data_IF_376535523206
#
_entry.id   IF_376535523206
#
_cell.length_a   1.000
_cell.length_b   1.000
_cell.length_c   1.000
_cell.angle_alpha   90.00
_cell.angle_beta   90.00
_cell.angle_gamma   90.00
#
_symmetry.space_group_name_H-M   'P 1'
#
loop_
_entity.id
_entity.type
_entity.pdbx_description
1 polymer ?
#
# COMPACT_ATOMS: atom_id res chain seq x y z
N UNK A 1 -23.44 89.29 100.31
CA UNK A 1 -22.97 88.97 98.85
C UNK A 1 -22.00 88.43 98.79
N UNK A 2 -20.57 88.27 99.73
CA UNK A 2 -19.63 86.99 99.71
C UNK A 2 -19.52 86.18 99.35
N UNK A 3 -20.23 85.29 100.25
CA UNK A 3 -20.98 84.03 100.33
C UNK A 3 -21.10 83.37 98.86
N UNK A 4 -21.62 83.62 98.53
CA UNK A 4 -22.52 83.48 97.33
C UNK A 4 -21.85 83.75 95.95
N UNK A 5 -20.85 84.36 95.84
CA UNK A 5 -19.65 84.51 94.77
C UNK A 5 -18.57 83.45 95.32
N UNK A 6 -18.40 83.26 96.38
CA UNK A 6 -17.71 81.73 96.53
C UNK A 6 -17.82 80.39 96.37
N UNK A 7 -19.12 80.38 96.46
CA UNK A 7 -20.14 79.09 96.14
C UNK A 7 -19.68 79.29 94.91
N UNK A 8 -20.09 79.59 94.37
CA UNK A 8 -20.61 80.00 92.35
C UNK A 8 -19.02 79.96 91.96
N UNK A 9 -17.96 80.32 92.45
CA UNK A 9 -16.25 80.04 92.09
C UNK A 9 -15.98 78.40 92.24
N UNK A 10 -16.43 77.88 93.09
CA UNK A 10 -16.15 76.66 93.66
C UNK A 10 -16.93 75.88 92.57
N UNK A 11 -18.07 76.14 92.51
CA UNK A 11 -18.59 75.37 91.47
C UNK A 11 -18.00 75.14 90.04
N UNK A 12 -17.77 76.31 89.50
CA UNK A 12 -17.19 76.77 88.08
C UNK A 12 -15.71 76.04 88.35
N UNK A 13 -14.95 75.50 89.19
CA UNK A 13 -13.62 75.11 89.46
C UNK A 13 -13.75 73.59 89.28
N UNK A 14 -15.07 73.17 90.08
CA UNK A 14 -15.45 71.94 90.22
C UNK A 14 -15.76 71.12 88.61
N UNK A 15 -16.64 72.27 87.94
CA UNK A 15 -16.96 71.80 87.03
C UNK A 15 -15.91 71.96 85.39
N UNK A 16 -14.90 72.73 85.87
CA UNK A 16 -13.58 72.76 84.88
C UNK A 16 -12.65 71.89 85.21
N UNK A 17 -12.39 70.80 86.79
CA UNK A 17 -11.60 69.93 86.95
C UNK A 17 -12.33 68.69 86.05
N UNK A 18 -13.60 68.98 86.15
CA UNK A 18 -14.43 67.40 85.28
C UNK A 18 -14.07 67.53 83.60
N UNK A 19 -14.85 68.66 83.31
CA UNK A 19 -14.36 68.86 81.67
C UNK A 19 -12.90 68.97 81.46
N UNK A 20 -11.78 69.06 82.30
CA UNK A 20 -10.40 68.91 81.85
C UNK A 20 -10.39 67.30 81.86
N UNK A 21 -10.83 66.39 83.18
CA UNK A 21 -10.66 64.76 82.61
C UNK A 21 -11.58 64.53 81.79
N UNK A 22 -12.33 64.63 81.39
CA UNK A 22 -12.70 64.14 80.31
C UNK A 22 -11.98 64.63 78.76
N UNK A 23 -11.66 65.56 78.97
CA UNK A 23 -10.72 66.17 77.16
C UNK A 23 -9.46 65.61 77.46
N UNK A 24 -8.49 65.27 78.61
CA UNK A 24 -7.39 64.31 78.82
C UNK A 24 -7.83 62.67 78.27
N UNK A 25 -9.04 62.14 78.76
CA UNK A 25 -9.96 60.79 78.52
C UNK A 25 -10.08 60.80 76.99
N UNK A 26 -10.69 61.67 76.47
CA UNK A 26 -11.21 61.71 74.91
C UNK A 26 -9.77 61.84 74.07
N UNK A 27 -8.52 63.02 74.65
CA UNK A 27 -7.06 62.74 73.88
C UNK A 27 -6.76 61.32 73.88
N UNK A 28 -6.49 61.05 74.99
CA UNK A 28 -5.96 59.51 75.54
C UNK A 28 -6.27 58.58 74.26
N UNK A 29 -7.75 58.55 74.59
CA UNK A 29 -8.86 57.33 73.66
C UNK A 29 -8.61 57.15 72.20
N UNK A 30 -8.27 58.96 71.58
CA UNK A 30 -8.02 59.21 70.38
C UNK A 30 -6.90 59.11 69.88
N UNK A 31 -5.86 59.19 71.10
CA UNK A 31 -4.38 59.12 70.47
C UNK A 31 -4.28 57.36 70.30
N UNK A 32 -4.90 56.63 71.22
CA UNK A 32 -4.52 55.07 71.26
C UNK A 32 -5.27 54.29 69.86
N UNK A 33 -6.58 54.82 69.11
CA UNK A 33 -6.97 54.45 68.32
C UNK A 33 -6.14 54.96 66.83
N UNK A 34 -5.49 56.39 66.57
CA UNK A 34 -4.58 56.87 66.22
C UNK A 34 -3.31 55.38 65.98
N UNK A 35 -2.72 54.89 67.06
CA UNK A 35 -1.66 54.40 67.27
C UNK A 35 -2.17 53.10 66.45
N UNK A 36 -3.30 52.48 66.64
CA UNK A 36 -3.55 51.38 66.41
C UNK A 36 -3.54 51.33 64.90
N UNK A 37 -4.40 52.80 64.12
CA UNK A 37 -4.30 52.95 62.67
C UNK A 37 -3.08 52.69 61.95
N UNK A 38 -2.05 53.69 62.44
CA UNK A 38 -0.79 53.60 62.39
C UNK A 38 0.05 51.90 62.13
N UNK A 39 -0.22 51.50 63.07
CA UNK A 39 0.56 50.25 62.73
C UNK A 39 -0.44 49.12 62.36
N UNK A 40 -1.74 49.53 61.69
CA UNK A 40 -2.47 48.37 60.29
C UNK A 40 -1.98 49.60 59.24
N UNK A 41 -1.68 50.86 59.23
CA UNK A 41 -1.21 51.19 58.00
C UNK A 41 0.06 50.63 57.40
N UNK A 42 0.78 50.41 58.82
CA UNK A 42 2.29 49.89 58.05
C UNK A 42 2.56 48.24 57.58
N UNK A 43 1.63 47.74 58.30
CA UNK A 43 1.20 46.33 57.77
C UNK A 43 1.01 46.22 56.20
N UNK A 44 -0.10 46.90 56.35
CA UNK A 44 -0.70 47.04 54.87
C UNK A 44 0.22 47.58 53.91
N UNK A 45 0.90 48.47 54.06
CA UNK A 45 2.04 49.30 53.33
C UNK A 45 3.36 47.90 53.01
N UNK A 46 3.69 46.80 53.97
CA UNK A 46 4.36 46.08 53.64
C UNK A 46 3.89 45.07 52.73
N UNK A 47 2.66 44.66 53.18
CA UNK A 47 1.90 43.57 51.99
C UNK A 47 1.55 44.02 50.89
N UNK A 48 1.41 45.50 50.90
CA UNK A 48 1.29 45.75 49.38
C UNK A 48 2.90 45.76 48.87
N UNK A 49 3.89 45.91 49.54
CA UNK A 49 5.09 45.23 48.95
C UNK A 49 5.44 44.05 48.35
N UNK A 50 4.82 42.95 48.88
CA UNK A 50 4.95 41.61 49.25
C UNK A 50 4.10 41.58 48.05
N UNK A 51 2.94 42.16 47.82
CA UNK A 51 2.04 41.31 46.19
C UNK A 51 2.24 42.20 44.91
N UNK A 52 3.20 43.28 45.23
CA UNK A 52 3.78 43.97 44.15
C UNK A 52 4.95 42.64 43.31
N UNK A 53 5.98 41.90 44.82
CA UNK A 53 7.15 41.06 44.37
C UNK A 53 6.35 39.88 43.49
N UNK A 54 5.21 39.23 43.94
CA UNK A 54 4.62 38.68 43.85
C UNK A 54 3.78 38.27 42.32
N UNK A 55 3.15 39.58 42.19
CA UNK A 55 2.85 40.23 41.09
C UNK A 55 3.75 40.09 40.05
N UNK A 56 5.07 40.84 40.10
CA UNK A 56 6.02 40.81 39.15
C UNK A 56 6.34 38.93 38.76
N UNK A 57 6.94 38.86 39.99
CA UNK A 57 7.10 36.99 39.41
C UNK A 57 6.16 36.44 38.70
N UNK A 58 4.70 36.25 39.48
CA UNK A 58 4.04 35.67 38.63
C UNK A 58 3.69 35.95 36.81
N UNK A 59 3.69 37.63 36.59
CA UNK A 59 4.29 37.79 35.13
C UNK A 59 5.29 37.55 34.72
N UNK A 60 6.43 37.28 35.61
CA UNK A 60 7.41 36.46 34.40
C UNK A 60 7.20 35.14 34.01
N UNK A 61 6.63 34.36 35.11
CA UNK A 61 6.26 32.87 35.06
C UNK A 61 5.23 32.86 33.45
N UNK A 62 3.57 33.46 33.89
CA UNK A 62 2.94 33.48 32.60
C UNK A 62 4.01 33.61 31.35
N UNK A 63 4.36 34.84 30.62
CA UNK A 63 5.08 34.88 29.83
C UNK A 63 6.26 33.98 29.43
N UNK A 64 7.01 33.19 30.60
CA UNK A 64 7.47 31.84 30.24
C UNK A 64 6.92 31.32 29.80
N UNK A 65 5.45 30.44 30.62
CA UNK A 65 4.42 29.36 30.36
C UNK A 65 4.15 30.14 28.60
N UNK A 66 3.82 31.10 28.71
CA UNK A 66 2.87 31.81 26.73
C UNK A 66 4.30 31.09 26.05
N UNK A 67 5.69 31.74 26.46
CA UNK A 67 6.94 31.20 25.12
C UNK A 67 7.00 29.71 25.09
N UNK A 68 6.57 28.67 26.55
CA UNK A 68 6.91 27.57 26.12
C UNK A 68 5.55 26.91 25.00
N UNK A 69 3.85 27.41 25.45
CA UNK A 69 3.32 26.90 24.71
C UNK A 69 3.41 27.35 23.45
N UNK A 70 3.82 28.60 22.86
CA UNK A 70 4.03 28.70 21.35
C UNK A 70 4.90 27.71 20.81
N UNK A 71 6.10 27.20 21.39
CA UNK A 71 7.18 26.36 20.96
C UNK A 71 6.62 25.30 20.72
N UNK A 72 5.69 24.84 22.01
CA UNK A 72 5.13 22.98 22.05
C UNK A 72 3.66 23.26 20.24
N UNK A 73 3.01 24.69 20.32
CA UNK A 73 2.12 24.75 19.14
C UNK A 73 2.93 24.69 17.85
N UNK A 74 3.84 25.54 17.91
CA UNK A 74 5.02 24.87 16.78
C UNK A 74 5.41 23.50 16.14
N UNK A 75 6.02 22.99 17.42
CA UNK A 75 6.04 21.58 17.39
C UNK A 75 5.05 20.40 16.84
N UNK A 76 3.98 20.77 17.49
CA UNK A 76 2.50 20.50 16.93
C UNK A 76 2.30 20.02 15.82
N UNK A 77 2.22 22.01 15.34
CA UNK A 77 2.30 22.07 13.72
C UNK A 77 2.93 21.11 12.65
N UNK A 78 4.33 20.97 13.13
CA UNK A 78 5.55 20.58 12.56
C UNK A 78 5.07 18.91 12.28
N UNK A 79 4.43 18.21 13.34
CA UNK A 79 4.05 16.98 13.33
C UNK A 79 3.08 16.69 12.38
N UNK A 80 1.87 17.72 12.61
CA UNK A 80 0.93 17.12 12.18
C UNK A 80 1.41 17.07 10.53
N UNK A 81 2.08 18.44 10.16
CA UNK A 81 2.39 18.49 8.61
C UNK A 81 3.00 16.80 7.81
N UNK A 82 4.11 16.35 9.00
CA UNK A 82 4.87 14.97 8.97
C UNK A 82 3.58 13.54 8.57
N UNK A 83 2.45 13.83 9.20
CA UNK A 83 1.45 12.89 9.37
C UNK A 83 0.65 13.12 8.00
N UNK A 84 0.66 14.17 7.62
CA UNK A 84 -0.01 14.55 6.26
C UNK A 84 0.67 14.15 5.05
N UNK A 85 2.34 14.15 5.19
CA UNK A 85 3.21 13.70 3.93
C UNK A 85 3.37 12.28 4.18
N UNK A 86 3.45 11.59 5.24
CA UNK A 86 3.26 10.16 5.44
C UNK A 86 2.02 9.69 5.16
N UNK A 87 1.00 10.33 5.65
CA UNK A 87 -0.38 9.72 4.69
C UNK A 87 -0.41 9.82 2.82
N UNK A 88 0.10 11.13 2.43
CA UNK A 88 0.27 10.82 1.27
C UNK A 88 0.96 9.96 0.54
N UNK A 89 2.22 9.61 1.12
CA UNK A 89 3.05 8.72 0.80
C UNK A 89 2.18 7.19 0.99
N UNK A 90 1.71 7.12 2.05
CA UNK A 90 0.85 5.86 2.20
C UNK A 90 -0.01 5.42 1.24
N UNK A 91 -0.77 6.26 0.74
CA UNK A 91 -1.82 6.27 -0.26
C UNK A 91 -1.51 6.22 -1.44
N UNK A 92 -0.25 6.64 -2.54
CA UNK A 92 0.25 6.24 -3.41
C UNK A 92 1.20 5.09 -3.52
N UNK A 93 1.78 4.93 -2.18
CA UNK A 93 2.36 3.36 -2.48
C UNK A 93 1.31 2.26 -2.38
N UNK A 94 -0.23 2.59 -1.79
CA UNK A 94 -1.15 1.26 -1.73
C UNK A 94 -1.60 1.43 -3.30
N UNK A 95 -1.86 2.79 -4.35
CA UNK A 95 -2.28 2.88 -5.57
C UNK A 95 -1.15 2.22 -6.50
N UNK A 96 0.37 2.13 -6.41
CA UNK A 96 1.32 1.85 -6.73
C UNK A 96 1.20 -0.08 -6.81
N UNK A 97 1.36 -0.44 -5.63
CA UNK A 97 1.09 -1.90 -5.34
C UNK A 97 -0.31 -2.58 -5.80
N UNK A 98 -1.44 -1.85 -5.52
CA UNK A 98 -2.58 -2.09 -6.14
C UNK A 98 -2.36 -2.44 -7.94
N UNK A 99 -1.78 -1.73 -8.71
CA UNK A 99 -1.39 -1.32 -9.89
C UNK A 99 -0.36 -2.45 -10.13
N UNK A 100 0.85 -3.09 -9.48
CA UNK A 100 1.60 -3.90 -9.82
C UNK A 100 1.17 -5.15 -9.49
N UNK A 101 0.30 -5.21 -8.78
CA UNK A 101 -0.88 -6.65 -8.57
C UNK A 101 -1.26 -6.96 -9.65
N UNK A 102 -2.47 -5.87 -10.50
CA UNK A 102 -2.56 -6.02 -11.61
C UNK A 102 -2.06 -6.38 -12.99
N UNK A 103 -0.53 -5.80 -13.09
CA UNK A 103 0.26 -6.43 -13.90
C UNK A 103 1.11 -7.74 -13.90
N UNK A 104 0.94 -8.22 -12.55
CA UNK A 104 1.53 -9.21 -12.57
C UNK A 104 0.76 -9.98 -12.89
N UNK A 105 -0.73 -9.73 -12.32
CA UNK A 105 -1.67 -10.99 -13.05
C UNK A 105 -1.80 -11.16 -14.25
N UNK A 106 -1.64 -10.18 -15.29
CA UNK A 106 -1.97 -9.87 -16.64
C UNK A 106 -0.47 -10.79 -17.11
N UNK A 107 0.96 -10.72 -16.57
CA UNK A 107 1.94 -11.04 -16.80
C UNK A 107 1.97 -12.53 -16.68
N UNK A 108 1.26 -12.86 -15.74
CA UNK A 108 1.51 -14.21 -15.45
C UNK A 108 0.42 -15.48 -16.65
N UNK A 109 -1.21 -14.34 -17.13
CA UNK A 109 -1.61 -15.03 -18.05
C UNK A 109 -0.94 -15.30 -19.45
N UNK A 110 -0.35 -13.90 -19.62
CA UNK A 110 0.52 -13.50 -20.87
C UNK A 110 1.83 -14.96 -20.95
N UNK A 111 2.48 -15.16 -19.91
CA UNK A 111 3.06 -15.94 -20.26
C UNK A 111 2.78 -17.34 -19.84
N UNK A 112 1.65 -18.02 -19.53
CA UNK A 112 0.78 -18.85 -19.70
C UNK A 112 0.38 -19.24 -21.14
N UNK A 113 -0.54 -18.04 -21.32
CA UNK A 113 -0.29 -18.30 -23.04
C UNK A 113 0.93 -18.20 -24.36
N UNK A 114 1.46 -17.85 -23.68
CA UNK A 114 3.63 -18.07 -24.61
C UNK A 114 3.87 -19.14 -24.22
N UNK A 115 3.57 -19.80 -23.41
CA UNK A 115 4.09 -21.16 -23.33
C UNK A 115 3.36 -22.33 -23.91
N UNK A 116 2.08 -22.06 -24.22
CA UNK A 116 1.41 -22.88 -24.94
C UNK A 116 1.19 -22.71 -26.21
N UNK A 117 1.67 -21.48 -26.65
CA UNK A 117 1.81 -21.42 -28.12
C UNK A 117 3.24 -21.89 -28.48
N UNK A 118 4.34 -21.85 -27.52
CA UNK A 118 5.70 -22.09 -27.82
C UNK A 118 5.10 -24.16 -27.93
N UNK A 119 4.75 -24.84 -26.89
CA UNK A 119 4.63 -26.06 -27.28
C UNK A 119 3.99 -26.56 -28.09
N UNK A 120 2.75 -25.94 -28.99
CA UNK A 120 2.01 -25.99 -30.10
C UNK A 120 2.75 -26.01 -31.26
N UNK A 121 3.93 -24.47 -31.19
CA UNK A 121 4.70 -24.41 -32.48
C UNK A 121 5.87 -25.13 -32.36
N UNK A 122 6.30 -26.04 -31.51
CA UNK A 122 7.35 -27.19 -31.23
C UNK A 122 6.88 -28.40 -31.68
N UNK A 123 5.27 -29.02 -31.63
CA UNK A 123 4.64 -29.83 -32.09
C UNK A 123 4.27 -29.69 -33.93
N UNK A 124 4.29 -28.64 -33.81
CA UNK A 124 3.63 -28.30 -35.53
C UNK A 124 5.21 -28.24 -36.53
N UNK A 125 6.58 -28.35 -35.95
CA UNK A 125 7.24 -28.17 -36.72
C UNK A 125 7.70 -29.69 -36.24
N UNK A 126 7.78 -30.33 -35.19
CA UNK A 126 7.83 -31.59 -35.76
C UNK A 126 6.81 -32.52 -36.16
N UNK A 127 5.59 -32.02 -36.62
CA UNK A 127 4.77 -32.88 -37.11
C UNK A 127 5.15 -32.80 -38.73
N UNK A 128 5.41 -31.52 -39.13
CA UNK A 128 6.14 -31.00 -40.08
C UNK A 128 7.13 -31.96 -40.67
N UNK A 129 8.04 -31.88 -39.83
CA UNK A 129 9.30 -32.63 -40.00
C UNK A 129 9.18 -34.13 -40.33
N UNK A 130 8.30 -34.88 -39.58
CA UNK A 130 7.84 -36.44 -39.42
C UNK A 130 7.03 -36.49 -40.66
N UNK A 131 5.84 -35.30 -41.38
CA UNK A 131 5.54 -35.81 -42.48
C UNK A 131 6.25 -35.22 -43.81
N UNK A 132 7.21 -34.02 -43.73
CA UNK A 132 8.76 -34.81 -44.80
C UNK A 132 9.07 -35.87 -45.29
N UNK A 133 9.71 -36.28 -43.76
CA UNK A 133 10.65 -37.13 -43.79
C UNK A 133 9.83 -38.43 -44.01
N UNK A 134 8.61 -38.79 -43.84
CA UNK A 134 7.66 -39.78 -44.00
C UNK A 134 7.16 -40.06 -45.71
N UNK A 135 7.53 -38.87 -46.25
CA UNK A 135 6.98 -38.42 -47.93
C UNK A 135 8.32 -38.48 -48.44
N UNK A 136 9.45 -38.01 -48.08
CA UNK A 136 10.51 -38.82 -48.94
C UNK A 136 11.35 -39.87 -48.75
N UNK A 137 11.04 -40.61 -47.64
CA UNK A 137 11.27 -42.09 -47.39
C UNK A 137 10.35 -42.99 -48.54
N UNK A 138 9.31 -42.40 -48.58
CA UNK A 138 8.34 -43.02 -49.56
C UNK A 138 9.02 -42.77 -50.99
N UNK A 139 8.95 -41.61 -51.34
CA UNK A 139 9.57 -41.71 -52.90
C UNK A 139 10.60 -42.51 -52.89
N UNK A 140 11.57 -42.61 -51.87
CA UNK A 140 12.90 -42.95 -52.28
C UNK A 140 12.80 -44.44 -52.18
N UNK A 141 12.20 -45.10 -51.32
CA UNK A 141 11.19 -46.65 -51.43
C UNK A 141 10.70 -47.01 -52.93
N UNK A 142 9.54 -46.06 -52.83
CA UNK A 142 9.30 -46.13 -54.26
C UNK A 142 10.12 -46.46 -55.53
N UNK A 143 11.08 -45.99 -55.44
CA UNK A 143 12.04 -45.97 -56.47
C UNK A 143 12.99 -47.00 -56.52
N UNK A 144 13.68 -47.48 -55.45
CA UNK A 144 14.25 -48.72 -55.10
C UNK A 144 13.71 -49.58 -54.99
N UNK A 145 12.39 -49.88 -54.53
CA UNK A 145 11.24 -51.31 -54.69
C UNK A 145 11.55 -51.13 -56.35
N UNK A 146 10.88 -50.48 -57.06
CA UNK A 146 10.45 -50.18 -58.29
C UNK A 146 11.79 -50.78 -59.21
N UNK A 147 12.93 -50.78 -59.05
CA UNK A 147 14.48 -51.36 -59.64
C UNK A 147 14.49 -52.28 -59.06
N UNK A 148 14.36 -53.09 -58.45
CA UNK A 148 14.60 -54.38 -57.75
C UNK A 148 13.68 -54.88 -58.10
N UNK A 149 12.48 -54.76 -58.44
CA UNK A 149 11.32 -55.55 -58.99
C UNK A 149 11.53 -55.66 -60.80
N UNK A 150 12.03 -54.79 -61.38
CA UNK A 150 12.34 -55.02 -62.84
C UNK A 150 13.45 -55.46 -63.02
N UNK A 151 14.75 -55.79 -62.13
CA UNK A 151 15.65 -56.39 -62.25
C UNK A 151 15.15 -58.01 -62.28
N UNK A 152 14.10 -58.00 -61.22
CA UNK A 152 13.98 -59.73 -60.53
C UNK A 152 13.16 -59.86 -61.90
N UNK A 153 12.22 -59.19 -62.20
CA UNK A 153 11.46 -59.58 -63.72
C UNK A 153 12.54 -59.86 -64.79
N UNK A 154 13.33 -59.11 -64.98
CA UNK A 154 14.05 -59.28 -66.45
C UNK A 154 15.11 -60.25 -65.86
N UNK A 155 15.40 -60.82 -65.15
CA UNK A 155 16.64 -62.28 -64.69
C UNK A 155 15.42 -63.66 -64.56
N UNK A 156 14.18 -63.18 -64.32
CA UNK A 156 13.16 -64.22 -64.57
C UNK A 156 12.82 -64.80 -65.91
N UNK A 157 12.92 -63.62 -66.69
CA UNK A 157 12.47 -63.55 -68.28
C UNK A 157 14.32 -64.48 -68.83
N UNK A 158 14.98 -64.17 -68.63
CA UNK A 158 16.54 -64.50 -68.74
C UNK A 158 16.67 -65.92 -68.91
N UNK A 159 16.16 -66.19 -67.18
CA UNK A 159 15.85 -68.15 -66.66
C UNK A 159 15.27 -68.81 -67.81
N UNK A 160 14.13 -68.11 -67.74
CA UNK A 160 13.16 -68.93 -69.18
C UNK A 160 13.35 -69.09 -70.47
N UNK A 161 14.57 -68.68 -70.72
CA UNK A 161 15.02 -68.00 -72.28
C UNK A 161 14.11 -67.27 -73.29
N UNK A 162 13.39 -66.41 -72.58
CA UNK A 162 12.55 -65.37 -73.66
C UNK A 162 13.76 -64.12 -74.47
N UNK A 163 13.81 -64.01 -75.41
CA UNK A 163 14.35 -63.23 -76.75
C UNK A 163 14.41 -61.82 -75.43
N UNK A 164 15.49 -61.42 -75.52
CA UNK A 164 15.55 -59.41 -75.44
C UNK A 164 14.84 -58.66 -76.10
N UNK A 165 14.73 -59.10 -76.89
CA UNK A 165 13.88 -58.05 -78.16
C UNK A 165 12.47 -58.42 -77.68
N UNK A 166 11.86 -59.12 -76.64
CA UNK A 166 10.67 -59.19 -76.45
C UNK A 166 10.11 -58.32 -75.76
N UNK A 167 8.71 -57.81 -75.98
CA UNK A 167 7.94 -56.70 -75.37
C UNK A 167 7.71 -57.06 -73.90
N UNK A 168 7.66 -58.26 -73.69
CA UNK A 168 7.68 -58.57 -71.97
C UNK A 168 8.70 -58.41 -71.24
N UNK A 169 9.71 -57.84 -71.95
CA UNK A 169 10.95 -56.97 -71.17
C UNK A 169 10.77 -55.58 -70.90
N UNK A 170 9.87 -54.87 -71.64
CA UNK A 170 8.96 -53.51 -71.45
C UNK A 170 7.73 -53.52 -70.91
N UNK A 171 7.19 -54.79 -70.03
CA UNK A 171 5.91 -54.67 -69.35
C UNK A 171 6.23 -54.53 -68.12
N UNK A 172 7.47 -55.00 -67.96
CA UNK A 172 8.39 -54.60 -66.29
C UNK A 172 8.22 -53.10 -65.90
N UNK A 173 8.16 -51.66 -66.65
CA UNK A 173 8.09 -50.66 -66.81
C UNK A 173 6.72 -50.15 -66.55
N UNK A 174 5.88 -50.64 -67.31
CA UNK A 174 4.33 -50.46 -67.32
C UNK A 174 3.75 -50.86 -66.19
N UNK A 175 4.18 -52.10 -65.43
CA UNK A 175 3.67 -53.02 -64.46
C UNK A 175 4.28 -52.90 -62.90
N UNK A 176 4.54 -51.52 -62.94
CA UNK A 176 5.49 -51.55 -61.58
C UNK A 176 4.30 -51.78 -60.25
N UNK A 177 5.07 -52.36 -59.29
CA UNK A 177 4.11 -52.34 -58.04
C UNK A 177 3.73 -50.72 -57.32
N UNK A 178 4.36 -49.79 -57.41
CA UNK A 178 4.85 -48.49 -56.85
C UNK A 178 4.53 -47.18 -58.58
N UNK A 179 2.95 -47.37 -58.84
CA UNK A 179 2.90 -45.99 -59.88
C UNK A 179 4.19 -44.65 -59.53
N UNK A 180 4.48 -44.35 -60.67
CA UNK A 180 4.49 -43.04 -60.57
C UNK A 180 3.50 -41.95 -60.57
N UNK A 181 2.54 -41.50 -59.90
CA UNK A 181 1.99 -40.17 -59.88
C UNK A 181 2.63 -39.19 -60.78
N UNK A 182 2.35 -39.07 -62.40
CA UNK A 182 2.28 -37.84 -62.87
C UNK A 182 1.27 -36.86 -62.32
N UNK A 183 1.91 -36.18 -61.67
CA UNK A 183 1.22 -34.65 -61.48
C UNK A 183 0.59 -34.64 -63.02
N UNK A 184 -1.22 -34.54 -62.26
CA UNK A 184 -1.98 -34.18 -63.80
C UNK A 184 -1.66 -32.13 -63.93
N UNK A 185 -1.25 -31.91 -64.76
CA UNK A 185 -0.98 -30.20 -65.42
C UNK A 185 -2.59 -30.44 -65.65
N UNK A 186 -3.43 -29.85 -64.73
CA UNK A 186 -4.92 -28.84 -65.90
C UNK A 186 -5.77 -29.01 -64.63
N UNK A 187 -5.61 -27.70 -64.55
CA UNK A 187 -6.86 -26.84 -64.97
C UNK A 187 -6.82 -25.41 -64.21
N UNK A 188 -6.17 -24.52 -64.19
CA UNK A 188 -6.81 -23.21 -63.94
C UNK A 188 -8.12 -22.60 -64.26
N UNK A 189 -8.98 -22.64 -63.30
CA UNK A 189 -9.93 -21.75 -63.10
C UNK A 189 -9.98 -20.41 -62.93
N UNK A 190 -9.92 -19.91 -63.70
CA UNK A 190 -10.35 -18.05 -64.05
C UNK A 190 -10.77 -17.55 -62.81
N UNK A 191 -10.01 -16.60 -62.70
CA UNK A 191 -10.32 -15.28 -61.71
C UNK A 191 -11.61 -14.92 -62.85
N UNK A 192 -12.72 -14.04 -61.82
CA UNK A 192 -13.50 -13.10 -62.12
C UNK A 192 -13.49 -12.03 -61.13
N UNK A 193 -13.58 -10.59 -61.71
CA UNK A 193 -13.71 -9.82 -60.65
C UNK A 193 -14.29 -9.57 -60.18
N UNK A 194 -14.70 -8.83 -59.29
CA UNK A 194 -16.11 -8.19 -58.49
C UNK A 194 -16.97 -6.70 -59.14
N UNK A 195 -17.94 -7.13 -58.13
CA UNK A 195 -18.44 -5.39 -58.03
C UNK A 195 -19.19 -5.39 -56.88
N UNK A 196 -19.36 -4.06 -55.93
CA UNK A 196 -19.57 -4.02 -54.98
C UNK A 196 -20.90 -3.24 -54.45
N UNK A 197 -21.24 -3.76 -53.12
CA UNK A 197 -23.24 -3.05 -52.56
C UNK A 197 -23.64 -3.38 -51.37
N UNK A 198 -22.74 -3.21 -50.68
CA UNK A 198 -24.15 -3.36 -49.37
C UNK A 198 -24.90 -1.88 -49.14
N UNK A 199 -26.30 -1.90 -48.68
CA UNK A 199 -25.87 -1.81 -47.14
C UNK A 199 -27.51 -2.26 -46.39
N UNK A 200 -27.17 -2.37 -45.02
CA UNK A 200 -27.80 -2.33 -43.84
C UNK A 200 -28.91 -3.27 -43.77
N UNK A 201 -28.20 -3.73 -42.24
CA UNK A 201 -29.30 -4.58 -40.57
C UNK A 201 -30.98 -3.58 -40.91
N UNK A 202 -31.47 -4.22 -40.18
CA UNK A 202 -32.00 -4.81 -39.00
C UNK A 202 -33.08 -6.04 -38.63
N UNK A 203 -32.97 -6.04 -37.26
CA UNK A 203 -34.29 -6.84 -36.51
C UNK A 203 -34.52 -7.99 -36.39
N UNK A 204 -34.20 -9.09 -35.41
CA UNK A 204 -34.82 -9.87 -34.21
C UNK A 204 -36.08 -9.26 -34.01
N UNK A 205 -37.25 -10.05 -33.81
CA UNK A 205 -36.91 -10.96 -32.57
C UNK A 205 -37.83 -12.38 -31.99
N UNK A 206 -37.65 -12.80 -31.09
CA UNK A 206 -39.01 -13.88 -30.19
C UNK A 206 -39.45 -14.52 -30.72
N UNK A 207 -39.96 -16.27 -29.63
CA UNK A 207 -39.72 -16.42 -28.49
C UNK A 207 -39.96 -17.71 -28.38
N UNK A 208 -39.65 -18.44 -27.22
CA UNK A 208 -40.17 -18.34 -25.98
C UNK A 208 -38.85 -19.76 -25.20
N UNK A 209 -38.53 -19.02 -24.54
CA UNK A 209 -39.12 -19.46 -22.74
C UNK A 209 -39.64 -20.70 -22.37
N UNK A 210 -38.94 -20.93 -21.50
CA UNK A 210 -37.94 -21.40 -20.00
C UNK A 210 -38.40 -22.43 -19.27
N UNK A 211 -37.51 -22.30 -18.29
CA UNK A 211 -36.85 -23.14 -17.76
C UNK A 211 -37.21 -24.24 -16.51
N UNK A 212 -36.51 -24.91 -15.75
CA UNK A 212 -36.48 -25.18 -14.47
C UNK A 212 -35.35 -25.55 -13.80
N UNK A 213 -35.01 -24.39 -12.75
CA UNK A 213 -34.32 -24.22 -11.23
C UNK A 213 -34.30 -25.23 -10.25
N UNK A 214 -33.35 -25.87 -10.26
CA UNK A 214 -32.94 -25.71 -9.08
C UNK A 214 -31.03 -25.58 -8.27
N UNK A 215 -31.75 -24.49 -6.75
CA UNK A 215 -30.81 -24.35 -6.20
C UNK A 215 -29.93 -25.31 -5.50
N UNK A 216 -29.02 -25.38 -4.51
CA UNK A 216 -28.28 -25.35 -3.45
C UNK A 216 -27.39 -24.98 -3.18
N UNK A 217 -27.54 -24.31 -2.26
CA UNK A 217 -27.05 -23.42 -1.62
C UNK A 217 -25.76 -24.23 -0.22
N UNK A 218 -24.28 -23.82 -0.49
CA UNK A 218 -23.66 -23.91 0.41
C UNK A 218 -22.03 -22.86 0.24
N UNK A 219 -22.22 -21.92 0.63
CA UNK A 219 -20.82 -20.96 1.24
C UNK A 219 -20.33 -21.64 2.32
N UNK A 220 -19.32 -21.82 2.48
CA UNK A 220 -18.64 -22.15 3.78
C UNK A 220 -17.21 -21.43 4.03
N UNK A 221 -16.70 -20.62 4.60
CA UNK A 221 -15.59 -20.08 4.78
C UNK A 221 -14.49 -20.85 4.50
N UNK A 222 -13.56 -20.34 3.68
CA UNK A 222 -12.15 -20.42 4.11
C UNK A 222 -11.63 -19.70 4.55
N UNK A 223 -10.96 -19.88 6.10
CA UNK A 223 -10.49 -19.43 7.47
C UNK A 223 -9.02 -19.79 7.27
N UNK A 224 -7.80 -18.80 7.22
CA UNK A 224 -6.34 -19.47 7.26
C UNK A 224 -6.14 -19.10 8.88
N UNK A 225 -5.77 -20.17 9.42
CA UNK A 225 -5.20 -20.32 10.70
C UNK A 225 -3.72 -20.08 10.39
N UNK A 226 -3.89 -18.59 10.58
CA UNK A 226 -2.39 -18.41 11.28
C UNK A 226 -1.78 -18.67 12.41
N UNK A 227 -1.55 -19.79 12.63
CA UNK A 227 -0.58 -19.91 14.10
C UNK A 227 0.69 -19.75 14.00
N UNK A 228 1.07 -18.29 14.54
CA UNK A 228 2.06 -17.59 15.25
C UNK A 228 2.02 -18.13 16.89
N UNK A 229 3.30 -18.95 17.64
CA UNK A 229 3.54 -19.21 18.75
C UNK A 229 4.19 -17.94 19.16
N UNK A 230 3.94 -17.05 19.78
CA UNK A 230 4.25 -16.03 20.51
C UNK A 230 4.71 -16.58 22.13
N UNK A 231 5.73 -16.05 22.84
CA UNK A 231 6.67 -16.01 23.66
C UNK A 231 7.61 -17.01 24.02
N UNK A 232 8.94 -16.45 24.24
CA UNK A 232 9.38 -16.39 25.58
C UNK A 232 10.52 -15.09 25.62
N UNK A 233 10.64 -13.79 25.93
CA UNK A 233 11.14 -13.06 26.15
C UNK A 233 11.51 -13.24 27.65
N UNK A 234 12.96 -13.94 27.92
CA UNK A 234 12.99 -14.00 29.71
C UNK A 234 14.11 -12.82 30.31
N UNK A 235 13.80 -12.03 31.36
CA UNK A 235 14.44 -10.88 31.50
C UNK A 235 15.87 -11.98 32.42
N UNK A 236 16.79 -10.84 32.58
CA UNK A 236 17.45 -11.78 33.65
C UNK A 236 19.22 -11.49 33.42
N UNK A 237 19.88 -10.15 33.25
CA UNK A 237 20.31 -9.45 34.83
C UNK A 237 21.80 -9.75 34.52
N UNK A 238 22.56 -8.34 34.52
CA UNK A 238 24.12 -8.10 35.59
C UNK A 238 25.47 -9.21 35.18
N UNK A 239 26.40 -7.91 34.84
CA UNK A 239 27.69 -8.04 35.01
C UNK A 239 28.12 -7.40 33.63
N UNK A 240 28.68 -6.10 34.30
CA UNK A 240 30.06 -5.26 34.67
C UNK A 240 30.94 -6.39 34.23
N UNK A 241 32.20 -4.93 33.73
CA UNK A 241 32.88 -4.85 33.49
C UNK A 241 33.51 -4.15 33.09
N UNK A 242 34.27 -3.20 33.77
CA UNK A 242 34.83 -2.06 33.94
C UNK A 242 36.19 -2.20 33.69
N UNK A 243 36.95 -1.49 32.45
CA UNK A 243 38.09 -0.97 31.79
C UNK A 243 37.93 -0.41 30.81
N UNK A 244 38.24 1.08 30.33
CA UNK A 244 39.34 1.52 29.27
C UNK A 244 39.94 2.98 30.28
N UNK A 245 40.84 3.08 30.91
CA UNK A 245 41.99 3.72 30.90
C UNK A 245 41.58 5.16 29.99
N UNK A 246 42.06 6.18 30.80
CA UNK A 246 42.23 7.36 30.23
C UNK A 246 43.77 7.99 31.21
N UNK A 247 44.53 8.02 30.81
CA UNK A 247 45.95 8.78 31.01
C UNK A 247 46.43 9.90 30.16
N UNK A 248 46.05 10.79 31.71
CA UNK A 248 46.41 12.11 30.72
C UNK A 248 46.97 12.54 32.19
N UNK A 249 48.47 13.41 32.54
CA UNK A 249 49.14 13.93 33.24
C UNK A 249 50.55 13.57 33.83
N UNK A 250 51.95 13.65 32.95
CA UNK A 250 52.23 15.38 32.90
C UNK A 250 52.78 15.73 31.91
#
# INVERSE_FOLDING_TARGET
MKVWQEKRSKYMLENLKRDSILAVQGIFEAGNRLLETERRLNLSTDEIKRLKDLESSASVRIRAAESAQKSAEAGLLNLQNQVAELQRKLDAEYKSASQVRIENSQLKEALAEAEVRADKGAQAYYDQGVNQASQDLRYQLRGECNKYFVQGWHQALDNAGVDDDSDLYDLAYSRQPYEVSVPEEGNELVAGEGAAGDPTVPGSPEALSEPVLVDDTKAAEDRPDDQIPAAESQEGEEGSDVDETIDVVD
#
